data_IF_950391148873
#
_entry.id   IF_950391148873
#
_cell.length_a   1.000
_cell.length_b   1.000
_cell.length_c   1.000
_cell.angle_alpha   90.00
_cell.angle_beta   90.00
_cell.angle_gamma   90.00
#
_symmetry.space_group_name_H-M   'P 1'
#
loop_
_entity.id
_entity.type
_entity.pdbx_description
1 polymer ?
#
# COMPACT_ATOMS: atom_id res chain seq x y z
N UNK A 1 -6.22 38.85 -44.95
CA UNK A 1 -6.77 40.05 -44.29
C UNK A 1 -6.17 41.10 -45.01
N UNK A 2 -6.17 42.14 -45.58
CA UNK A 2 -5.54 43.14 -45.98
C UNK A 2 -6.58 44.52 -44.90
N UNK A 3 -6.14 45.25 -44.79
CA UNK A 3 -6.46 45.97 -43.80
C UNK A 3 -5.71 47.58 -44.21
N UNK A 4 -6.20 47.82 -45.34
CA UNK A 4 -6.03 49.39 -45.58
C UNK A 4 -6.69 50.34 -45.40
N UNK A 5 -6.34 51.32 -44.48
CA UNK A 5 -7.01 52.70 -44.26
C UNK A 5 -6.59 53.63 -45.42
N UNK A 6 -7.62 54.02 -45.99
CA UNK A 6 -7.10 55.42 -47.23
C UNK A 6 -7.61 56.66 -46.01
N UNK A 7 -6.50 57.09 -46.17
CA UNK A 7 -6.66 58.46 -45.12
C UNK A 7 -6.89 59.46 -46.54
N UNK A 8 -7.74 60.75 -45.96
CA UNK A 8 -8.05 61.37 -46.99
C UNK A 8 -7.10 62.71 -47.50
N UNK A 9 -6.77 62.62 -48.54
CA UNK A 9 -6.15 63.72 -49.58
C UNK A 9 -7.46 64.51 -49.83
N UNK A 10 -7.33 66.03 -48.87
CA UNK A 10 -8.39 66.77 -49.62
C UNK A 10 -7.90 68.23 -49.04
N UNK A 11 -8.05 69.42 -49.87
CA UNK A 11 -7.71 70.54 -49.98
C UNK A 11 -6.76 70.86 -48.96
N UNK A 12 -5.34 71.72 -49.72
CA UNK A 12 -4.70 73.04 -49.77
C UNK A 12 -4.98 73.88 -50.81
N UNK A 13 -5.16 75.18 -50.94
CA UNK A 13 -5.62 76.06 -51.64
C UNK A 13 -4.82 77.32 -52.25
N UNK A 14 -4.22 76.65 -52.93
CA UNK A 14 -3.20 77.30 -53.98
C UNK A 14 -2.78 77.47 -55.74
N UNK A 15 -4.21 77.07 -56.01
CA UNK A 15 -3.94 76.65 -57.77
C UNK A 15 -5.43 77.44 -58.33
N UNK A 16 -5.30 78.69 -57.60
CA UNK A 16 -6.67 79.86 -58.45
C UNK A 16 -5.78 80.82 -58.94
N UNK A 17 -4.20 81.12 -59.48
CA UNK A 17 -3.82 82.09 -60.21
C UNK A 17 -3.16 82.18 -61.64
N UNK A 18 -3.53 81.63 -62.55
CA UNK A 18 -2.33 81.35 -63.58
C UNK A 18 -3.73 81.20 -64.97
N UNK A 19 -3.45 81.91 -65.31
CA UNK A 19 -4.55 82.07 -66.87
C UNK A 19 -5.89 81.88 -67.50
N UNK A 20 -6.05 83.51 -67.02
CA UNK A 20 -7.20 83.98 -68.13
C UNK A 20 -7.02 84.96 -68.21
N UNK A 21 -5.81 85.53 -69.39
CA UNK A 21 -5.71 86.60 -70.02
C UNK A 21 -6.37 87.07 -71.70
N UNK A 22 -6.63 88.20 -72.29
CA UNK A 22 -7.64 88.31 -73.46
C UNK A 22 -9.17 88.43 -73.14
N UNK A 23 -9.91 89.25 -73.93
CA UNK A 23 -9.37 90.64 -74.45
C UNK A 23 -10.92 91.21 -74.89
N UNK A 24 -11.30 91.82 -75.55
CA UNK A 24 -12.66 92.08 -76.73
C UNK A 24 -13.65 93.73 -75.01
N UNK A 25 -13.07 95.00 -74.87
CA UNK A 25 -13.07 95.88 -75.95
C UNK A 25 -14.42 96.07 -76.56
N UNK A 26 -14.74 97.80 -76.29
CA UNK A 26 -15.60 98.56 -76.81
C UNK A 26 -17.00 98.69 -76.69
N UNK A 27 -17.34 100.14 -76.56
CA UNK A 27 -18.65 100.65 -76.81
C UNK A 27 -19.76 101.17 -75.64
N UNK A 28 -20.53 102.06 -75.09
CA UNK A 28 -19.84 103.54 -76.00
C UNK A 28 -20.37 104.48 -74.96
N UNK A 29 -19.43 105.41 -75.11
CA UNK A 29 -20.42 107.02 -75.05
C UNK A 29 -21.41 107.87 -74.12
N UNK A 30 -21.41 108.80 -73.10
CA UNK A 30 -21.17 109.96 -73.63
C UNK A 30 -21.44 111.29 -72.58
N UNK A 31 -20.88 112.27 -72.57
CA UNK A 31 -19.93 113.18 -72.80
C UNK A 31 -19.61 114.13 -71.26
N UNK A 32 -18.73 114.59 -71.45
CA UNK A 32 -18.56 115.92 -70.61
C UNK A 32 -17.48 116.88 -70.46
N UNK A 33 -17.30 117.75 -71.62
CA UNK A 33 -16.34 119.30 -71.11
C UNK A 33 -15.29 119.45 -71.83
N UNK A 34 -14.79 119.18 -72.67
CA UNK A 34 -13.50 119.76 -72.63
C UNK A 34 -12.64 120.95 -71.32
N UNK A 35 -11.07 120.20 -71.45
CA UNK A 35 -9.90 121.25 -71.23
C UNK A 35 -8.77 120.79 -71.44
N UNK A 36 -8.58 121.39 -72.34
CA UNK A 36 -6.69 121.42 -72.50
C UNK A 36 -5.48 120.11 -72.82
N UNK A 37 -5.35 120.52 -73.92
CA UNK A 37 -4.09 119.66 -74.61
C UNK A 37 -2.79 119.95 -74.16
N UNK A 38 -2.40 118.97 -73.67
CA UNK A 38 -0.59 118.91 -73.39
C UNK A 38 -0.10 119.80 -72.77
N UNK A 39 1.38 119.30 -72.38
CA UNK A 39 2.07 117.84 -72.84
C UNK A 39 2.41 116.92 -71.23
N UNK A 40 1.89 116.07 -70.97
CA UNK A 40 2.70 114.77 -70.32
C UNK A 40 2.46 113.22 -71.12
N UNK A 41 3.05 113.49 -72.13
CA UNK A 41 3.34 112.21 -72.87
C UNK A 41 4.83 112.16 -73.05
N UNK A 42 5.73 113.19 -73.10
CA UNK A 42 7.02 113.07 -72.62
C UNK A 42 7.57 112.34 -71.57
N UNK A 43 6.73 111.87 -70.51
CA UNK A 43 6.91 112.07 -69.06
C UNK A 43 7.02 110.07 -68.49
N UNK A 44 6.04 109.13 -69.44
CA UNK A 44 5.89 108.13 -69.04
C UNK A 44 7.19 107.30 -69.75
N UNK A 45 7.48 107.81 -70.64
CA UNK A 45 8.65 106.88 -71.64
C UNK A 45 10.03 106.83 -70.31
N UNK A 46 10.11 107.90 -70.29
CA UNK A 46 11.45 107.89 -69.18
C UNK A 46 11.24 107.00 -68.18
N UNK A 47 10.16 106.88 -67.14
CA UNK A 47 9.45 106.45 -65.86
C UNK A 47 9.86 104.59 -66.15
N UNK A 48 8.92 104.35 -67.38
CA UNK A 48 9.49 102.62 -67.76
C UNK A 48 10.64 102.22 -68.06
N UNK A 49 11.38 102.88 -68.47
CA UNK A 49 13.11 102.97 -69.12
C UNK A 49 13.54 103.01 -67.38
N UNK A 50 13.28 103.70 -66.65
CA UNK A 50 14.18 103.83 -65.42
C UNK A 50 13.36 102.04 -64.58
N UNK A 51 12.01 101.92 -64.87
CA UNK A 51 11.61 100.62 -64.37
C UNK A 51 12.42 99.43 -64.64
N UNK A 52 12.63 99.71 -66.06
CA UNK A 52 13.52 98.35 -66.84
C UNK A 52 15.06 98.15 -66.47
N UNK A 53 15.31 99.42 -65.97
CA UNK A 53 16.64 99.20 -65.83
C UNK A 53 16.79 99.30 -64.39
N UNK A 54 16.06 99.45 -63.73
CA UNK A 54 15.87 98.83 -61.72
C UNK A 54 15.44 97.46 -62.01
N UNK A 55 14.51 96.70 -62.67
CA UNK A 55 14.58 95.22 -63.18
C UNK A 55 15.73 94.72 -63.78
N UNK A 56 16.34 94.85 -64.49
CA UNK A 56 18.10 94.74 -64.92
C UNK A 56 18.92 94.73 -64.00
N UNK A 57 18.59 95.80 -62.89
CA UNK A 57 19.77 95.70 -61.64
C UNK A 57 19.18 94.86 -60.88
N UNK A 58 18.13 95.14 -60.50
CA UNK A 58 17.86 94.01 -59.37
C UNK A 58 18.13 92.24 -59.93
N UNK A 59 18.02 91.92 -60.81
CA UNK A 59 17.99 90.87 -61.92
C UNK A 59 19.50 90.22 -61.69
N UNK A 60 20.30 91.67 -62.40
CA UNK A 60 22.17 90.80 -62.12
C UNK A 60 22.62 90.95 -60.91
N UNK A 61 21.48 91.50 -59.96
CA UNK A 61 22.10 92.01 -58.39
C UNK A 61 21.82 89.97 -58.31
N UNK A 62 20.49 89.53 -58.30
CA UNK A 62 20.20 88.57 -58.06
C UNK A 62 20.88 87.23 -58.51
N UNK A 63 21.15 87.05 -59.94
CA UNK A 63 22.31 85.94 -60.75
C UNK A 63 23.34 86.41 -59.37
N UNK A 64 24.15 87.32 -60.28
CA UNK A 64 25.35 87.93 -58.78
C UNK A 64 25.44 87.06 -57.75
N UNK A 65 24.10 87.31 -56.74
CA UNK A 65 24.24 85.88 -55.37
C UNK A 65 24.44 85.04 -55.79
N UNK A 66 23.30 84.49 -56.70
CA UNK A 66 23.04 83.11 -57.37
C UNK A 66 24.37 82.55 -57.31
N UNK A 67 25.21 83.10 -58.09
CA UNK A 67 26.75 82.71 -58.82
C UNK A 67 27.91 83.04 -57.49
N UNK A 68 27.77 84.00 -56.35
CA UNK A 68 28.53 83.91 -55.14
C UNK A 68 28.05 82.52 -54.32
N UNK A 69 26.81 82.30 -53.90
CA UNK A 69 26.19 81.09 -53.22
C UNK A 69 26.69 80.22 -53.80
N UNK A 70 26.10 79.86 -54.82
CA UNK A 70 27.03 78.04 -55.58
C UNK A 70 28.07 77.62 -55.38
N UNK A 71 28.88 77.91 -55.25
CA UNK A 71 30.08 76.97 -54.88
C UNK A 71 30.06 76.74 -53.43
N UNK A 72 29.98 77.60 -52.41
CA UNK A 72 29.55 76.89 -50.89
C UNK A 72 28.17 75.71 -51.65
N UNK A 73 27.39 75.68 -51.95
CA UNK A 73 26.37 74.93 -51.86
C UNK A 73 26.93 73.78 -52.60
N UNK A 74 28.12 73.54 -53.91
CA UNK A 74 28.86 72.40 -54.38
C UNK A 74 29.70 71.45 -53.72
N UNK A 75 30.63 72.63 -52.66
CA UNK A 75 31.22 72.15 -51.50
C UNK A 75 30.30 71.52 -50.73
N UNK A 76 29.28 71.86 -50.02
CA UNK A 76 28.33 70.99 -49.01
C UNK A 76 27.72 69.50 -49.67
N UNK A 77 27.08 69.78 -50.90
CA UNK A 77 27.13 68.62 -51.65
C UNK A 77 28.03 67.71 -52.04
N UNK A 78 29.34 67.92 -52.43
CA UNK A 78 30.78 67.20 -52.20
C UNK A 78 31.11 66.27 -51.04
N UNK A 79 30.84 67.49 -49.91
CA UNK A 79 31.41 66.86 -48.25
C UNK A 79 29.94 66.14 -47.89
N UNK A 80 29.03 66.03 -48.60
CA UNK A 80 27.75 65.28 -48.13
C UNK A 80 27.81 64.23 -49.01
N UNK A 81 28.42 64.16 -50.10
CA UNK A 81 28.61 63.17 -51.46
C UNK A 81 29.82 62.31 -50.56
N UNK A 82 30.98 62.79 -49.92
CA UNK A 82 32.49 62.14 -49.24
C UNK A 82 31.49 61.03 -48.59
N UNK A 83 30.41 62.01 -47.32
CA UNK A 83 29.61 61.23 -45.68
C UNK A 83 29.01 60.60 -46.50
N UNK A 84 28.61 59.92 -47.46
CA UNK A 84 27.29 59.08 -48.30
C UNK A 84 28.20 58.00 -48.35
N UNK A 85 29.37 58.01 -49.01
CA UNK A 85 30.21 57.00 -49.86
C UNK A 85 30.45 56.16 -48.73
N UNK A 86 30.82 56.02 -47.41
CA UNK A 86 31.62 55.08 -46.30
C UNK A 86 29.83 54.19 -45.58
N UNK A 87 28.88 55.47 -45.73
CA UNK A 87 27.69 54.78 -45.10
C UNK A 87 26.89 53.68 -46.16
N UNK A 88 27.18 53.90 -47.60
CA UNK A 88 26.44 53.23 -48.68
C UNK A 88 27.38 51.94 -48.43
N UNK A 89 28.57 51.57 -48.36
CA UNK A 89 29.74 50.90 -48.13
C UNK A 89 29.14 49.94 -46.92
N UNK A 90 29.17 50.62 -46.11
CA UNK A 90 28.55 49.72 -44.57
C UNK A 90 27.14 49.07 -44.47
N UNK A 91 26.32 49.64 -45.40
CA UNK A 91 24.53 48.87 -45.66
C UNK A 91 25.31 48.36 -46.90
N UNK A 92 26.01 47.85 -47.51
CA UNK A 92 26.31 46.81 -48.52
C UNK A 92 27.06 45.72 -47.96
N UNK A 93 27.97 46.11 -47.04
CA UNK A 93 28.02 44.70 -46.26
C UNK A 93 27.20 44.09 -44.99
N UNK A 94 26.60 45.00 -44.59
CA UNK A 94 25.50 44.84 -43.79
C UNK A 94 24.12 43.77 -44.38
N UNK A 95 24.04 44.58 -45.98
CA UNK A 95 23.18 43.64 -46.49
C UNK A 95 23.15 42.41 -47.24
N UNK A 96 24.68 42.45 -47.25
CA UNK A 96 25.27 41.03 -47.50
C UNK A 96 25.10 39.96 -46.16
N UNK A 97 25.57 40.40 -45.44
CA UNK A 97 25.75 39.13 -43.72
C UNK A 97 24.04 39.15 -43.30
N UNK A 98 23.11 39.88 -43.75
CA UNK A 98 21.47 39.53 -43.47
C UNK A 98 21.14 37.81 -44.15
N UNK A 99 21.24 38.08 -45.45
CA UNK A 99 21.02 36.01 -45.71
C UNK A 99 21.73 35.43 -44.69
N UNK A 100 23.16 35.36 -44.47
CA UNK A 100 23.90 34.37 -43.43
C UNK A 100 22.99 33.94 -42.37
N UNK A 101 22.94 35.33 -41.32
CA UNK A 101 22.09 35.50 -40.25
C UNK A 101 20.80 34.64 -40.56
N UNK A 102 20.03 35.35 -41.77
CA UNK A 102 18.66 34.79 -41.87
C UNK A 102 18.32 32.80 -41.91
N UNK A 103 19.53 32.40 -42.51
CA UNK A 103 19.75 31.40 -42.59
C UNK A 103 20.36 30.46 -41.44
N UNK A 104 21.13 31.22 -40.54
CA UNK A 104 21.52 30.58 -38.94
C UNK A 104 19.89 30.26 -38.51
N UNK A 105 18.97 31.56 -38.15
CA UNK A 105 18.11 31.73 -37.53
C UNK A 105 16.98 30.97 -37.98
N UNK A 106 17.14 30.40 -39.51
CA UNK A 106 16.27 29.37 -39.98
C UNK A 106 16.69 27.87 -39.44
N UNK A 107 17.53 27.85 -39.65
CA UNK A 107 18.71 26.59 -38.43
C UNK A 107 17.90 26.17 -37.28
N UNK A 108 18.60 27.46 -36.46
CA UNK A 108 17.79 27.34 -34.95
C UNK A 108 16.35 27.45 -34.90
N UNK A 109 15.57 27.68 -35.52
CA UNK A 109 14.09 27.53 -35.65
C UNK A 109 13.46 26.05 -35.99
N UNK A 110 14.52 25.67 -36.82
CA UNK A 110 14.14 24.00 -37.58
C UNK A 110 14.86 23.44 -36.16
N UNK A 111 15.76 23.60 -35.30
CA UNK A 111 16.09 22.67 -34.38
C UNK A 111 15.18 23.15 -32.71
N UNK A 112 15.08 23.91 -32.61
CA UNK A 112 13.73 24.45 -31.62
C UNK A 112 12.55 23.40 -31.30
N UNK A 113 12.08 23.46 -32.66
CA UNK A 113 10.62 22.64 -32.36
C UNK A 113 10.58 20.91 -32.10
N UNK A 114 11.86 20.30 -32.38
CA UNK A 114 12.07 18.71 -32.20
C UNK A 114 12.68 19.08 -30.67
N UNK A 115 13.78 20.30 -30.39
CA UNK A 115 14.11 20.05 -28.94
C UNK A 115 13.01 20.56 -27.53
N UNK A 116 11.90 20.84 -28.64
CA UNK A 116 10.92 21.32 -27.75
C UNK A 116 9.86 20.11 -27.31
N UNK A 117 9.55 19.05 -28.75
CA UNK A 117 8.56 18.06 -28.52
C UNK A 117 9.36 16.78 -27.42
N UNK A 118 10.64 17.13 -27.96
CA UNK A 118 11.66 15.88 -26.58
C UNK A 118 11.17 16.44 -25.00
N UNK A 119 11.30 17.71 -24.91
CA UNK A 119 11.36 17.95 -23.44
C UNK A 119 10.03 17.66 -22.90
N UNK A 120 8.65 17.84 -23.75
CA UNK A 120 7.28 17.55 -23.62
C UNK A 120 7.31 16.29 -23.37
N UNK A 121 8.05 15.55 -24.22
CA UNK A 121 7.80 14.37 -24.13
C UNK A 121 8.73 13.70 -22.34
N UNK A 122 9.61 14.38 -22.34
CA UNK A 122 10.16 13.94 -20.75
C UNK A 122 9.74 14.51 -19.45
N UNK A 123 8.54 15.48 -20.09
CA UNK A 123 8.02 15.79 -18.67
C UNK A 123 6.62 15.28 -18.64
N UNK A 124 6.02 14.47 -19.44
CA UNK A 124 5.35 12.95 -19.09
C UNK A 124 5.71 12.10 -18.75
N UNK A 125 6.92 11.59 -19.17
CA UNK A 125 7.61 10.35 -17.83
C UNK A 125 8.11 10.61 -17.01
N UNK A 126 8.92 12.16 -16.96
CA UNK A 126 9.35 12.06 -15.50
C UNK A 126 8.74 12.26 -14.08
N UNK A 127 7.15 12.39 -14.27
CA UNK A 127 6.41 12.00 -13.61
C UNK A 127 6.05 10.94 -12.95
N UNK A 128 5.98 10.36 -13.63
CA UNK A 128 5.84 8.40 -13.14
C UNK A 128 7.51 7.69 -12.90
N UNK A 129 8.89 7.29 -13.51
CA UNK A 129 9.89 7.62 -12.60
C UNK A 129 9.88 8.68 -11.54
N UNK A 130 9.44 9.16 -11.44
CA UNK A 130 9.49 10.07 -9.97
C UNK A 130 8.49 8.99 -8.71
N UNK A 131 7.66 8.48 -9.17
CA UNK A 131 6.43 8.35 -8.68
C UNK A 131 7.13 6.43 -8.25
N UNK A 132 7.87 5.91 -9.30
CA UNK A 132 8.48 4.45 -9.09
C UNK A 132 9.49 4.33 -8.16
N UNK A 133 10.31 5.83 -8.02
CA UNK A 133 11.86 5.45 -7.24
C UNK A 133 11.04 6.12 -5.67
N UNK A 134 9.82 7.01 -5.84
CA UNK A 134 9.32 7.26 -4.34
C UNK A 134 8.66 5.82 -3.74
N UNK A 135 7.99 4.94 -4.27
CA UNK A 135 7.56 3.41 -4.37
C UNK A 135 8.58 2.92 -4.11
N UNK A 136 9.79 2.51 -4.52
CA UNK A 136 10.96 2.08 -4.15
C UNK A 136 11.69 2.30 -2.97
N UNK A 137 12.23 3.74 -2.58
CA UNK A 137 12.10 4.60 -1.08
C UNK A 137 11.51 4.11 -0.40
N UNK A 138 10.26 3.46 -0.12
CA UNK A 138 9.10 3.25 0.48
C UNK A 138 9.37 1.76 0.92
N UNK A 139 9.66 1.26 -0.02
CA UNK A 139 9.54 -0.32 -0.37
C UNK A 139 11.03 -0.72 -0.08
N UNK A 140 11.94 -0.20 0.53
CA UNK A 140 13.50 -0.48 0.74
C UNK A 140 13.30 -0.69 2.31
N UNK A 141 13.10 -0.08 3.32
CA UNK A 141 12.99 -0.32 4.54
C UNK A 141 12.69 -1.52 4.89
N UNK A 142 11.18 -1.81 4.68
CA UNK A 142 10.66 -3.23 5.07
C UNK A 142 11.46 -3.95 4.98
N UNK A 143 11.96 -4.04 3.69
CA UNK A 143 12.81 -5.13 3.15
C UNK A 143 14.15 -5.30 4.04
N UNK A 144 14.68 -4.26 4.09
CA UNK A 144 15.52 -4.13 4.77
C UNK A 144 15.31 -5.00 6.60
N UNK A 145 14.13 -4.55 7.04
CA UNK A 145 14.00 -5.10 8.84
C UNK A 145 13.73 -6.15 8.40
N UNK A 146 13.18 -7.29 7.68
CA UNK A 146 12.88 -8.28 7.20
C UNK A 146 14.18 -9.32 7.07
N UNK A 147 15.35 -8.78 6.71
CA UNK A 147 16.59 -8.88 6.31
C UNK A 147 17.51 -8.94 8.01
N UNK A 148 17.40 -8.03 8.69
CA UNK A 148 17.56 -7.82 9.94
C UNK A 148 16.85 -8.67 10.86
N UNK A 149 16.25 -9.41 10.52
CA UNK A 149 14.77 -10.25 11.57
C UNK A 149 15.80 -11.57 11.35
N UNK A 150 15.65 -11.74 9.75
CA UNK A 150 16.48 -13.10 9.65
C UNK A 150 17.77 -13.22 9.87
N UNK A 151 18.40 -12.45 10.08
CA UNK A 151 19.96 -12.00 10.42
C UNK A 151 20.19 -12.78 11.98
N UNK A 152 18.50 -12.23 12.44
CA UNK A 152 18.79 -12.54 14.29
C UNK A 152 18.36 -13.88 14.01
N UNK A 153 17.04 -14.23 13.55
CA UNK A 153 16.79 -15.21 13.90
C UNK A 153 17.49 -16.61 13.04
N UNK A 154 18.76 -16.60 11.86
CA UNK A 154 19.57 -17.88 12.36
C UNK A 154 20.49 -18.56 12.79
N UNK A 155 21.37 -17.68 13.71
CA UNK A 155 22.02 -17.95 15.19
C UNK A 155 21.43 -18.88 16.18
N UNK A 156 20.26 -18.94 16.36
CA UNK A 156 19.72 -19.53 17.67
C UNK A 156 19.26 -20.55 16.95
N UNK A 157 18.99 -20.54 15.50
CA UNK A 157 18.89 -21.50 14.97
C UNK A 157 19.60 -22.58 14.20
N UNK A 158 21.03 -22.28 13.89
CA UNK A 158 22.37 -23.01 14.30
C UNK A 158 22.61 -23.46 15.22
N UNK A 159 22.44 -23.00 16.63
CA UNK A 159 22.43 -23.09 17.74
C UNK A 159 21.71 -24.49 18.07
N UNK A 160 20.72 -24.49 17.42
CA UNK A 160 19.57 -25.92 17.89
C UNK A 160 19.87 -26.63 17.42
N UNK A 161 20.51 -26.61 15.92
CA UNK A 161 21.00 -27.71 15.17
C UNK A 161 21.73 -28.45 15.49
N UNK A 162 23.21 -27.16 16.24
CA UNK A 162 24.23 -27.53 16.62
C UNK A 162 24.11 -28.83 17.84
N UNK A 163 23.10 -28.49 18.90
CA UNK A 163 22.47 -28.82 19.59
C UNK A 163 21.94 -30.41 19.53
N UNK A 164 20.97 -30.50 18.95
CA UNK A 164 20.53 -31.86 18.05
C UNK A 164 21.39 -32.86 17.26
N UNK A 165 22.57 -32.11 16.84
CA UNK A 165 23.11 -33.00 16.38
C UNK A 165 24.49 -33.50 17.47
N UNK A 166 24.59 -32.63 18.17
CA UNK A 166 25.46 -33.46 19.65
C UNK A 166 24.49 -34.93 20.58
N UNK A 167 23.05 -34.41 20.36
CA UNK A 167 22.68 -35.72 21.08
C UNK A 167 22.40 -36.68 20.15
N UNK A 168 22.25 -36.82 19.27
CA UNK A 168 21.61 -37.74 18.37
C UNK A 168 22.79 -38.85 18.10
N UNK A 169 23.84 -38.78 18.33
CA UNK A 169 24.72 -39.62 18.39
C UNK A 169 24.47 -40.77 19.65
N UNK A 170 24.11 -40.15 21.05
CA UNK A 170 23.83 -40.81 21.92
C UNK A 170 22.32 -41.47 21.98
N UNK A 171 21.10 -40.77 21.20
CA UNK A 171 20.24 -41.36 21.11
C UNK A 171 20.13 -42.93 20.15
N UNK A 172 21.03 -42.09 19.06
CA UNK A 172 21.38 -43.88 18.34
C UNK A 172 21.48 -44.79 19.36
N UNK A 173 22.87 -44.61 19.85
CA UNK A 173 23.49 -45.26 20.70
C UNK A 173 23.00 -45.96 21.61
N UNK A 174 22.18 -45.23 22.19
CA UNK A 174 20.37 -45.86 22.70
C UNK A 174 19.70 -47.22 22.35
N UNK A 175 19.09 -46.74 21.58
CA UNK A 175 18.34 -46.76 20.35
C UNK A 175 18.95 -48.28 19.74
N UNK A 176 20.35 -48.62 19.11
CA UNK A 176 21.22 -49.68 19.53
C UNK A 176 20.94 -50.71 20.15
N UNK A 177 21.15 -50.10 21.62
CA UNK A 177 21.15 -51.32 23.33
C UNK A 177 19.62 -51.36 22.98
N UNK A 178 18.71 -50.90 22.92
CA UNK A 178 17.23 -51.41 23.18
C UNK A 178 17.13 -52.58 22.04
N UNK A 179 18.21 -52.57 20.81
CA UNK A 179 17.91 -53.61 20.02
C UNK A 179 17.91 -54.91 19.89
N UNK A 180 19.33 -54.46 20.81
CA UNK A 180 19.79 -56.27 21.32
C UNK A 180 19.29 -56.57 22.69
N UNK A 181 18.51 -55.94 23.20
CA UNK A 181 17.80 -56.13 24.48
C UNK A 181 16.42 -56.48 24.23
N UNK A 182 15.95 -56.02 23.42
CA UNK A 182 14.56 -56.67 22.95
C UNK A 182 14.04 -58.06 23.11
N UNK A 183 15.27 -58.85 22.15
CA UNK A 183 15.13 -60.38 21.67
C UNK A 183 15.08 -61.07 23.08
N UNK A 184 15.88 -60.52 23.86
CA UNK A 184 16.55 -61.62 24.87
C UNK A 184 15.27 -61.36 25.78
N UNK A 185 14.58 -59.93 26.37
CA UNK A 185 13.26 -60.20 26.95
C UNK A 185 12.13 -60.68 26.59
N UNK A 186 12.20 -60.79 25.37
CA UNK A 186 10.91 -61.47 24.30
C UNK A 186 10.96 -63.09 25.10
N UNK A 187 12.50 -63.48 24.69
CA UNK A 187 13.25 -64.89 25.05
C UNK A 187 12.73 -65.63 26.54
N UNK A 188 13.07 -64.16 27.43
CA UNK A 188 12.63 -64.38 28.79
C UNK A 188 11.26 -64.62 29.08
N UNK A 189 9.94 -63.85 28.42
CA UNK A 189 8.95 -63.71 28.41
C UNK A 189 8.20 -65.07 27.58
N UNK A 190 8.70 -65.95 26.95
CA UNK A 190 8.41 -66.65 26.24
C UNK A 190 8.65 -67.96 27.09
N UNK A 191 9.95 -68.07 27.76
CA UNK A 191 10.56 -69.27 28.94
C UNK A 191 9.59 -69.27 29.87
N UNK A 192 8.99 -67.72 30.84
CA UNK A 192 8.26 -67.41 31.26
C UNK A 192 6.76 -68.00 31.63
N UNK A 193 6.72 -67.76 29.85
CA UNK A 193 5.12 -68.41 29.57
C UNK A 193 5.50 -69.79 29.11
N UNK A 194 6.49 -70.59 29.27
CA UNK A 194 6.33 -71.95 29.11
C UNK A 194 5.85 -72.49 30.22
N UNK A 195 6.58 -71.77 31.40
CA UNK A 195 6.75 -72.38 32.66
C UNK A 195 5.98 -72.21 33.61
N UNK A 196 4.77 -70.89 33.31
CA UNK A 196 3.55 -70.91 34.07
C UNK A 196 2.85 -71.56 34.22
N UNK A 197 2.01 -72.44 32.77
CA UNK A 197 1.02 -73.45 32.95
C UNK A 197 1.42 -74.61 33.64
N UNK A 198 2.53 -75.14 33.33
CA UNK A 198 2.84 -76.34 34.86
C UNK A 198 3.15 -76.38 36.39
N UNK A 199 3.64 -74.73 36.62
CA UNK A 199 4.07 -74.42 37.79
C UNK A 199 2.67 -74.40 39.02
N UNK A 200 1.43 -73.63 37.37
CA UNK A 200 0.26 -73.48 37.90
C UNK A 200 -0.56 -74.74 37.95
N UNK A 201 -0.31 -75.88 37.48
CA UNK A 201 -0.91 -76.92 37.81
C UNK A 201 -0.68 -77.71 38.78
N UNK A 202 0.79 -77.54 38.84
CA UNK A 202 0.84 -77.75 40.07
C UNK A 202 0.66 -77.25 41.66
N UNK A 203 0.47 -75.92 41.19
CA UNK A 203 0.01 -75.10 42.67
C UNK A 203 -1.74 -75.76 43.04
N UNK A 204 -2.34 -75.90 41.68
CA UNK A 204 -3.67 -76.75 41.99
C UNK A 204 -3.57 -78.09 42.65
N UNK A 205 -2.72 -78.84 42.37
CA UNK A 205 -2.57 -79.95 42.72
C UNK A 205 -2.29 -80.16 44.37
N UNK A 206 -1.49 -78.94 44.69
CA UNK A 206 -1.27 -78.05 45.80
C UNK A 206 -2.58 -77.90 47.03
N UNK A 207 -3.31 -76.98 46.43
CA UNK A 207 -4.46 -76.59 46.89
C UNK A 207 -5.36 -77.98 47.21
N UNK A 208 -5.54 -78.53 46.23
CA UNK A 208 -6.52 -79.88 45.89
C UNK A 208 -6.09 -80.53 47.15
N UNK A 209 -4.80 -81.17 47.25
CA UNK A 209 -4.22 -81.93 48.60
C UNK A 209 -4.32 -81.07 49.94
N UNK A 210 -4.29 -80.03 50.25
CA UNK A 210 -4.34 -79.14 51.21
C UNK A 210 -5.41 -79.11 51.51
N UNK A 211 -6.62 -78.90 50.39
CA UNK A 211 -8.05 -78.80 50.45
C UNK A 211 -9.02 -79.85 51.50
N UNK A 212 -7.95 -81.16 51.35
CA UNK A 212 -8.60 -82.61 51.52
C UNK A 212 -7.94 -82.45 52.88
N UNK A 213 -6.52 -82.26 53.19
CA UNK A 213 -5.79 -82.53 53.98
C UNK A 213 -6.90 -81.35 55.60
N UNK A 214 -7.40 -80.04 54.60
CA UNK A 214 -7.88 -79.17 55.41
C UNK A 214 -9.31 -80.19 55.92
N UNK A 215 -10.06 -80.38 54.69
CA UNK A 215 -11.36 -81.38 55.42
C UNK A 215 -11.20 -82.22 56.03
N UNK A 216 -9.81 -83.18 55.67
CA UNK A 216 -9.68 -83.61 57.18
C UNK A 216 -9.17 -83.73 58.66
N UNK A 217 -8.59 -82.24 58.63
CA UNK A 217 -7.99 -81.54 59.50
C UNK A 217 -9.54 -81.21 60.41
N UNK A 218 -10.15 -80.47 59.60
CA UNK A 218 -11.74 -79.97 60.12
C UNK A 218 -12.39 -80.44 60.81
N UNK A 219 -12.44 -81.84 59.63
CA UNK A 219 -13.45 -82.84 60.53
C UNK A 219 -13.05 -83.68 61.28
N UNK A 220 -11.69 -83.15 62.59
CA UNK A 220 -11.55 -83.65 63.66
C UNK A 220 -11.83 -82.37 64.69
N UNK A 221 -12.01 -81.15 64.25
CA UNK A 221 -12.40 -79.82 64.85
C UNK A 221 -13.20 -79.15 64.49
N UNK A 222 -14.16 -78.97 64.85
CA UNK A 222 -15.14 -77.79 64.52
C UNK A 222 -16.50 -78.12 63.74
N UNK A 223 -17.45 -79.00 64.83
CA UNK A 223 -18.71 -78.51 64.05
C UNK A 223 -19.43 -77.47 65.02
N UNK A 224 -18.99 -76.32 64.19
CA UNK A 224 -19.27 -74.99 64.75
C UNK A 224 -18.82 -73.91 63.68
N UNK A 225 -20.24 -74.26 62.93
CA UNK A 225 -20.75 -72.65 62.48
C UNK A 225 -19.84 -71.68 61.55
N UNK A 226 -19.61 -71.39 60.41
CA UNK A 226 -19.45 -70.14 59.97
C UNK A 226 -19.64 -70.67 58.09
N UNK A 227 -20.56 -71.45 57.48
CA UNK A 227 -21.05 -70.73 56.15
C UNK A 227 -21.06 -69.21 55.80
N UNK A 228 -20.17 -68.40 55.89
CA UNK A 228 -20.73 -67.17 55.53
C UNK A 228 -19.23 -66.05 55.19
N UNK A 229 -19.89 -65.89 54.07
CA UNK A 229 -19.11 -64.82 52.77
C UNK A 229 -18.19 -64.02 53.36
N UNK A 230 -16.76 -64.60 52.39
CA UNK A 230 -15.52 -64.02 52.67
C UNK A 230 -15.92 -63.60 50.97
N UNK A 231 -16.75 -62.71 50.66
CA UNK A 231 -16.96 -61.64 49.66
C UNK A 231 -15.66 -60.73 49.55
N UNK A 232 -14.94 -61.14 49.00
CA UNK A 232 -13.43 -59.89 49.54
C UNK A 232 -14.13 -58.38 48.89
N UNK A 233 -13.26 -57.17 49.93
CA UNK A 233 -14.12 -56.22 49.58
C UNK A 233 -13.62 -55.66 48.16
N UNK A 234 -14.39 -54.64 47.85
CA UNK A 234 -14.08 -53.83 46.82
C UNK A 234 -12.72 -53.18 46.61
N UNK A 235 -12.15 -52.86 45.57
CA UNK A 235 -10.87 -52.60 45.40
C UNK A 235 -11.38 -50.50 45.28
N UNK A 236 -11.51 -50.52 46.33
CA UNK A 236 -12.13 -49.18 45.99
C UNK A 236 -10.96 -48.26 46.19
N UNK A 237 -10.13 -47.86 45.05
CA UNK A 237 -8.80 -46.94 44.64
C UNK A 237 -9.65 -45.29 45.18
N UNK A 238 -9.02 -45.52 46.50
CA UNK A 238 -9.09 -43.81 47.09
C UNK A 238 -7.73 -43.03 46.43
N UNK A 239 -8.13 -42.67 45.50
CA UNK A 239 -7.26 -41.92 44.74
C UNK A 239 -7.17 -41.75 43.28
N UNK A 240 -7.90 -42.39 42.73
CA UNK A 240 -8.28 -42.41 40.73
C UNK A 240 -9.34 -41.64 40.26
N UNK A 241 -10.38 -41.05 41.35
CA UNK A 241 -11.09 -40.87 40.18
C UNK A 241 -11.18 -38.91 40.00
N UNK A 242 -10.32 -38.44 40.05
CA UNK A 242 -10.30 -36.78 40.00
C UNK A 242 -10.37 -36.06 38.55
N UNK A 243 -10.48 -37.04 37.64
CA UNK A 243 -10.46 -36.51 36.63
C UNK A 243 -11.70 -36.50 34.98
N UNK A 244 -12.58 -37.54 36.15
CA UNK A 244 -13.60 -37.96 35.06
C UNK A 244 -14.04 -36.74 34.18
N UNK A 245 -14.89 -36.10 34.68
CA UNK A 245 -15.19 -34.36 34.23
C UNK A 245 -14.68 -33.22 33.73
N UNK A 246 -13.07 -33.21 34.13
CA UNK A 246 -11.91 -32.13 34.52
C UNK A 246 -12.25 -30.88 35.47
N UNK A 247 -11.70 -30.04 35.11
CA UNK A 247 -11.82 -29.06 35.68
C UNK A 247 -13.14 -27.72 35.36
N UNK A 248 -14.06 -27.86 35.96
CA UNK A 248 -15.34 -26.86 35.56
C UNK A 248 -14.86 -25.51 36.06
N UNK A 249 -14.75 -24.56 35.35
CA UNK A 249 -15.10 -23.35 35.52
C UNK A 249 -16.03 -22.62 36.44
N UNK A 250 -15.49 -22.40 37.69
CA UNK A 250 -16.68 -21.45 38.89
C UNK A 250 -16.64 -23.08 39.86
N UNK A 251 -16.17 -24.06 40.04
CA UNK A 251 -16.39 -24.92 41.28
C UNK A 251 -15.00 -24.87 41.84
N UNK A 252 -14.49 -25.12 43.13
CA UNK A 252 -13.62 -25.28 43.83
C UNK A 252 -13.55 -27.07 43.86
N UNK A 253 -11.87 -27.29 44.40
CA UNK A 253 -11.77 -28.93 44.50
C UNK A 253 -12.33 -29.27 45.16
N UNK A 254 -13.44 -28.76 45.98
CA UNK A 254 -14.18 -29.89 47.16
C UNK A 254 -15.80 -29.71 46.53
N UNK A 255 -16.16 -28.44 45.88
CA UNK A 255 -17.43 -29.37 45.20
C UNK A 255 -17.08 -29.89 43.70
N UNK A 256 -16.09 -30.20 43.07
CA UNK A 256 -15.32 -31.25 41.77
C UNK A 256 -15.56 -32.57 42.72
N UNK A 257 -14.99 -32.97 43.84
CA UNK A 257 -14.83 -33.97 44.72
C UNK A 257 -16.64 -34.66 45.02
N UNK A 258 -17.30 -34.13 45.26
CA UNK A 258 -18.48 -33.79 45.26
C UNK A 258 -19.44 -34.76 44.22
N UNK A 259 -19.13 -33.52 43.24
CA UNK A 259 -19.60 -33.29 41.82
C UNK A 259 -19.42 -35.29 41.47
N UNK A 260 -18.13 -35.59 41.28
CA UNK A 260 -17.35 -36.77 40.95
C UNK A 260 -17.88 -38.33 41.79
N UNK A 261 -17.59 -37.56 43.46
CA UNK A 261 -18.20 -38.93 44.03
C UNK A 261 -19.69 -39.52 43.70
N UNK A 262 -20.57 -38.28 43.22
CA UNK A 262 -22.00 -38.59 43.24
C UNK A 262 -22.00 -39.15 41.65
N UNK A 263 -21.28 -39.16 40.93
CA UNK A 263 -21.23 -39.42 39.54
C UNK A 263 -20.96 -40.91 39.17
N UNK A 264 -19.61 -40.74 40.10
CA UNK A 264 -19.37 -42.01 39.88
C UNK A 264 -20.53 -43.35 41.01
N UNK A 265 -21.02 -43.17 41.74
CA UNK A 265 -21.93 -43.64 42.47
C UNK A 265 -23.16 -44.15 41.26
N UNK A 266 -23.46 -43.73 40.82
CA UNK A 266 -24.36 -43.32 39.96
C UNK A 266 -24.10 -44.39 38.50
N UNK A 267 -22.61 -44.12 38.30
CA UNK A 267 -22.24 -44.94 37.05
C UNK A 267 -21.79 -46.47 37.11
N UNK A 268 -21.80 -46.41 38.45
CA UNK A 268 -21.52 -48.26 39.15
C UNK A 268 -22.20 -48.99 39.65
N UNK A 269 -23.46 -47.85 40.43
CA UNK A 269 -24.29 -48.52 40.88
C UNK A 269 -25.67 -48.43 40.50
N UNK A 270 -26.27 -47.62 39.95
CA UNK A 270 -27.38 -46.71 39.43
C UNK A 270 -27.81 -47.42 38.39
N UNK A 271 -29.01 -47.80 38.28
CA UNK A 271 -29.92 -48.45 36.93
C UNK A 271 -30.10 -46.93 35.90
N UNK A 272 -30.79 -47.27 34.65
CA UNK A 272 -30.51 -45.89 33.79
C UNK A 272 -32.10 -45.46 34.22
N UNK A 273 -32.28 -43.84 34.24
CA UNK A 273 -33.16 -43.03 34.37
C UNK A 273 -32.92 -42.91 36.64
N UNK A 274 -31.88 -43.02 36.67
CA UNK A 274 -32.03 -42.91 38.45
C UNK A 274 -30.94 -41.38 38.43
N UNK A 275 -31.62 -41.12 39.42
CA UNK A 275 -31.46 -39.28 39.70
C UNK A 275 -30.66 -38.95 40.92
N UNK A 276 -28.96 -38.16 41.36
CA UNK A 276 -28.66 -37.63 42.50
C UNK A 276 -28.22 -36.70 42.20
N UNK A 277 -27.92 -35.74 43.89
CA UNK A 277 -27.80 -34.76 43.45
C UNK A 277 -27.02 -34.65 44.99
N UNK A 278 -26.08 -33.48 44.47
CA UNK A 278 -24.90 -32.90 45.68
C UNK A 278 -25.05 -31.57 45.55
N UNK A 279 -24.64 -31.43 47.34
CA UNK A 279 -24.57 -29.73 47.55
C UNK A 279 -23.35 -29.79 48.47
N UNK A 280 -23.04 -28.82 48.27
CA UNK A 280 -21.84 -28.23 48.71
C UNK A 280 -22.17 -26.85 49.88
N UNK A 281 -22.28 -27.08 50.95
CA UNK A 281 -23.03 -25.94 51.88
C UNK A 281 -22.29 -24.77 52.32
N UNK A 282 -20.78 -25.21 52.07
CA UNK A 282 -19.90 -23.76 52.44
C UNK A 282 -20.23 -22.83 50.85
N UNK A 283 -19.99 -23.32 49.73
CA UNK A 283 -19.91 -22.53 48.24
C UNK A 283 -20.97 -22.09 47.85
N UNK A 284 -22.15 -23.07 48.45
CA UNK A 284 -23.40 -22.49 47.47
C UNK A 284 -23.62 -23.24 45.99
N UNK A 285 -22.60 -24.03 45.80
CA UNK A 285 -22.83 -25.18 45.12
C UNK A 285 -23.31 -26.11 44.96
N UNK A 286 -24.35 -26.31 44.55
CA UNK A 286 -25.44 -27.83 43.98
C UNK A 286 -25.58 -28.36 42.54
N UNK A 287 -25.95 -29.74 42.19
CA UNK A 287 -26.46 -30.35 41.25
C UNK A 287 -26.51 -31.43 41.18
N UNK A 288 -26.85 -31.51 39.88
CA UNK A 288 -28.26 -32.42 39.77
C UNK A 288 -27.32 -33.92 39.07
N UNK A 289 -27.15 -34.68 39.17
CA UNK A 289 -26.40 -35.89 38.43
C UNK A 289 -27.82 -37.11 37.97
N UNK A 290 -27.96 -37.47 36.49
CA UNK A 290 -29.45 -38.35 35.73
C UNK A 290 -28.45 -39.57 34.86
N UNK A 291 -28.64 -40.77 35.25
CA UNK A 291 -28.45 -41.69 33.97
C UNK A 291 -29.00 -41.28 33.21
N UNK A 292 -29.06 -40.88 31.85
CA UNK A 292 -30.61 -41.11 30.79
C UNK A 292 -30.27 -42.19 29.66
N UNK A 293 -28.99 -43.02 29.62
CA UNK A 293 -29.05 -43.74 28.52
C UNK A 293 -27.91 -45.16 28.80
N UNK A 294 -27.29 -46.34 29.01
CA UNK A 294 -26.72 -46.76 28.86
C UNK A 294 -26.28 -47.56 27.20
N UNK A 295 -25.62 -47.40 26.48
CA UNK A 295 -25.00 -48.13 25.27
C UNK A 295 -23.61 -48.48 25.27
N UNK A 296 -22.92 -49.64 24.07
CA UNK A 296 -22.07 -50.10 23.68
C UNK A 296 -21.07 -48.83 22.71
N UNK A 297 -19.65 -48.60 22.86
CA UNK A 297 -19.32 -47.96 21.69
C UNK A 297 -17.36 -48.14 21.43
N UNK A 298 -17.25 -49.07 20.44
CA UNK A 298 -15.85 -49.63 20.44
C UNK A 298 -15.71 -50.61 21.22
N UNK A 299 -16.93 -51.37 21.54
CA UNK A 299 -16.78 -52.86 22.86
C UNK A 299 -16.80 -52.61 23.95
N UNK A 300 -16.67 -51.00 24.47
CA UNK A 300 -16.46 -50.33 25.49
C UNK A 300 -18.25 -50.46 26.04
N UNK A 301 -18.47 -50.58 27.09
CA UNK A 301 -19.92 -50.31 27.80
C UNK A 301 -19.61 -48.22 28.44
N UNK A 302 -20.86 -47.38 28.12
CA UNK A 302 -20.68 -46.56 28.02
C UNK A 302 -21.95 -46.00 28.55
N UNK A 303 -21.91 -44.83 29.25
CA UNK A 303 -23.62 -43.94 29.88
C UNK A 303 -23.48 -43.10 29.72
N UNK A 304 -24.57 -42.73 29.59
CA UNK A 304 -24.69 -41.06 29.18
C UNK A 304 -25.54 -40.26 30.45
N UNK A 305 -24.92 -39.22 31.05
CA UNK A 305 -25.35 -38.49 31.85
C UNK A 305 -25.58 -36.91 31.49
N UNK A 306 -26.90 -36.80 32.12
CA UNK A 306 -27.12 -35.80 32.53
C UNK A 306 -26.75 -34.67 33.47
N UNK A 307 -25.68 -33.48 33.76
CA UNK A 307 -25.42 -33.32 34.59
C UNK A 307 -25.87 -31.29 34.66
N UNK A 308 -26.26 -31.08 35.60
CA UNK A 308 -27.23 -30.30 36.08
C UNK A 308 -26.50 -29.03 37.01
N UNK A 309 -25.75 -28.05 37.48
CA UNK A 309 -24.86 -27.70 38.76
C UNK A 309 -25.56 -26.27 38.58
N UNK A 310 -25.51 -25.46 39.56
CA UNK A 310 -25.81 -24.36 40.17
C UNK A 310 -25.05 -23.63 41.05
N UNK A 311 -24.73 -22.51 40.73
CA UNK A 311 -23.70 -21.94 42.18
C UNK A 311 -24.34 -20.56 42.35
N UNK A 312 -24.78 -20.09 43.77
CA UNK A 312 -25.47 -18.81 44.19
C UNK A 312 -26.67 -18.68 42.83
N UNK A 313 -27.35 -19.07 42.83
CA UNK A 313 -28.33 -19.40 41.74
C UNK A 313 -27.86 -19.21 40.21
N UNK A 314 -26.68 -19.23 39.89
CA UNK A 314 -26.12 -18.82 38.75
C UNK A 314 -26.24 -20.44 38.28
N UNK A 315 -26.54 -21.03 36.55
CA UNK A 315 -26.20 -21.75 36.19
C UNK A 315 -25.03 -21.79 35.60
N UNK A 316 -24.24 -23.07 35.98
CA UNK A 316 -22.64 -23.49 35.23
C UNK A 316 -22.74 -24.72 34.56
N UNK A 317 -23.35 -25.07 34.46
CA UNK A 317 -23.14 -26.58 33.48
C UNK A 317 -24.60 -27.05 33.48
N UNK A 318 -24.96 -27.72 32.56
CA UNK A 318 -26.18 -28.31 31.75
C UNK A 318 -26.23 -28.98 30.69
N UNK A 319 -25.54 -29.61 30.67
CA UNK A 319 -24.90 -30.55 29.72
C UNK A 319 -25.06 -32.15 29.68
N UNK A 320 -24.92 -32.58 28.87
CA UNK A 320 -25.01 -34.07 28.73
C UNK A 320 -23.38 -34.90 28.48
N UNK A 321 -23.05 -35.49 28.93
CA UNK A 321 -21.60 -36.55 28.72
C UNK A 321 -21.75 -37.90 28.69
N UNK A 322 -21.05 -38.18 27.53
CA UNK A 322 -20.92 -40.13 27.01
C UNK A 322 -19.66 -40.18 28.11
N UNK A 323 -19.66 -41.32 28.75
CA UNK A 323 -18.56 -41.79 29.75
C UNK A 323 -18.34 -43.24 29.38
N UNK A 324 -17.49 -43.63 29.38
CA UNK A 324 -17.38 -45.71 28.85
C UNK A 324 -16.46 -46.04 29.61
N UNK A 325 -16.11 -46.80 29.91
CA UNK A 325 -15.26 -47.68 30.73
C UNK A 325 -14.04 -48.17 29.85
N UNK A 326 -12.98 -48.01 30.43
CA UNK A 326 -11.49 -48.37 29.59
C UNK A 326 -11.32 -49.58 30.17
N UNK A 327 -9.61 -50.15 29.47
CA UNK A 327 -9.62 -51.44 29.42
C UNK A 327 -9.22 -51.41 31.50
N UNK A 328 -8.94 -50.24 31.69
CA UNK A 328 -8.39 -50.78 33.06
C UNK A 328 -9.43 -50.27 34.17
N UNK A 329 -10.71 -50.11 33.78
CA UNK A 329 -11.87 -50.31 34.82
C UNK A 329 -12.37 -48.78 34.89
N UNK A 330 -11.62 -47.76 34.39
CA UNK A 330 -12.17 -46.19 34.85
C UNK A 330 -12.95 -46.02 34.00
N UNK A 331 -13.67 -44.87 34.57
CA UNK A 331 -14.74 -44.29 33.86
C UNK A 331 -14.42 -43.01 33.30
N UNK A 332 -13.93 -42.59 31.41
CA UNK A 332 -13.69 -41.45 30.71
C UNK A 332 -14.51 -40.78 30.08
N UNK A 333 -14.70 -39.62 29.93
CA UNK A 333 -15.33 -38.80 28.97
C UNK A 333 -15.05 -38.79 27.48
N UNK A 334 -15.88 -39.27 26.44
CA UNK A 334 -15.67 -38.91 25.06
C UNK A 334 -16.28 -38.28 24.60
N UNK A 335 -15.43 -37.39 23.86
CA UNK A 335 -16.06 -36.58 22.99
C UNK A 335 -16.86 -37.17 21.37
#
# INVERSE_FOLDING_TARGET
MRGFKPNSLKTLPWLHFLLQYDDDNLSNNEPHSMEKVRPLTTLALPFSLVCIAAAIAYFSYAVIRVVEEAPAIIEQVESTTRAIDPVVDEVAIITALIPDIVDEVGLVREQITPILTEVEALRLELPTLLAEVEQIRLAIPPVLDEVEQVRLAIPPVLEEVANVRGELPAIVAESEGYRTLVPEVLAEVEATREMIPPTMAKAEVLINKASVAGKKASEGAVTGFFTGIIKAPFKMVSGASSSVFGSQKGLNSTDIDLLQGTALKLLNEAPVGSEESWENKKTKAKGTIKVEKEFVESGNPCRQLWIKTLKEKKELDNSRYRVCLDDQGSWAVVK
#
